data_IF_696719126299
#
_entry.id   IF_696719126299
#
_cell.length_a   1.000
_cell.length_b   1.000
_cell.length_c   1.000
_cell.angle_alpha   90.00
_cell.angle_beta   90.00
_cell.angle_gamma   90.00
#
_symmetry.space_group_name_H-M   'P 1'
#
loop_
_entity.id
_entity.type
_entity.pdbx_description
1 polymer ?
#
# COMPACT_ATOMS: atom_id res chain seq x y z
N UNK A 1 10.90 5.16 19.77
CA UNK A 1 11.38 4.39 19.35
C UNK A 1 10.04 3.32 19.54
N UNK A 2 9.77 2.54 18.37
CA UNK A 2 8.45 1.78 18.16
C UNK A 2 8.82 0.59 18.90
N UNK A 3 8.12 0.00 19.52
CA UNK A 3 8.20 -0.84 20.49
C UNK A 3 8.34 -2.45 20.00
N UNK A 4 9.35 -3.55 21.25
CA UNK A 4 9.55 -5.02 20.49
C UNK A 4 8.18 -5.20 19.84
N UNK A 5 8.23 -5.67 19.04
CA UNK A 5 7.35 -6.33 18.26
C UNK A 5 7.17 -7.89 18.49
N UNK A 6 6.20 -8.82 19.56
CA UNK A 6 6.65 -10.48 19.49
C UNK A 6 6.81 -11.25 18.31
N UNK A 7 5.90 -10.97 17.25
CA UNK A 7 6.22 -11.82 16.10
C UNK A 7 7.48 -11.50 15.28
N UNK A 8 8.81 -10.49 16.21
CA UNK A 8 9.70 -10.48 15.41
C UNK A 8 10.02 -9.33 14.15
N UNK A 9 11.06 -8.85 13.92
CA UNK A 9 11.69 -7.84 13.11
C UNK A 9 10.61 -8.08 11.86
N UNK A 10 10.75 -9.22 10.99
CA UNK A 10 10.44 -9.44 9.76
C UNK A 10 9.01 -9.13 9.63
N UNK A 11 8.06 -8.68 10.80
CA UNK A 11 6.59 -8.49 10.43
C UNK A 11 6.50 -6.76 10.92
N UNK A 12 7.64 -6.26 10.31
CA UNK A 12 7.84 -4.76 10.76
C UNK A 12 8.51 -4.16 9.24
N UNK A 13 7.87 -2.73 9.33
CA UNK A 13 8.54 -1.98 8.22
C UNK A 13 8.55 -0.42 8.31
N UNK A 14 9.43 0.33 8.73
CA UNK A 14 9.91 1.55 8.80
C UNK A 14 9.87 2.25 7.74
N UNK A 15 9.21 3.44 7.60
CA UNK A 15 9.04 4.66 6.18
C UNK A 15 9.58 5.94 6.81
N UNK A 16 10.03 6.62 6.11
CA UNK A 16 10.53 8.56 6.75
C UNK A 16 9.78 9.01 5.77
N UNK A 17 8.63 9.49 5.70
CA UNK A 17 8.15 10.63 5.56
C UNK A 17 8.32 12.31 5.27
N UNK A 18 8.01 12.79 3.98
CA UNK A 18 8.35 14.21 4.06
C UNK A 18 6.82 15.34 4.44
N UNK A 19 6.02 14.39 5.04
CA UNK A 19 4.57 15.12 4.99
C UNK A 19 4.23 14.48 6.62
N UNK A 20 3.22 15.28 7.08
CA UNK A 20 2.66 14.89 8.82
C UNK A 20 1.85 13.98 8.39
N UNK A 21 1.92 13.46 9.61
CA UNK A 21 0.66 12.03 10.04
C UNK A 21 -0.94 11.68 9.34
N UNK A 22 -1.11 13.45 9.21
CA UNK A 22 -2.70 13.55 8.83
C UNK A 22 -2.68 13.71 7.55
N UNK A 23 -1.64 14.42 7.12
CA UNK A 23 -1.91 14.37 5.55
C UNK A 23 -1.62 12.77 4.96
N UNK A 24 -0.77 11.65 5.48
CA UNK A 24 -0.73 10.63 4.86
C UNK A 24 -2.13 9.32 5.30
N UNK A 25 -2.14 9.87 6.35
CA UNK A 25 -3.42 9.06 6.86
C UNK A 25 -4.88 9.28 5.85
N UNK A 26 -4.72 10.52 5.57
CA UNK A 26 -6.07 11.06 4.16
C UNK A 26 -5.50 10.26 3.07
N UNK A 27 -4.03 10.53 2.53
CA UNK A 27 -3.76 9.66 1.49
C UNK A 27 -4.01 7.95 1.42
N UNK A 28 -4.02 7.70 2.51
CA UNK A 28 -3.85 6.00 2.70
C UNK A 28 -5.63 5.51 2.72
N UNK A 29 -6.46 6.64 3.36
CA UNK A 29 -7.88 6.38 3.45
C UNK A 29 -8.52 6.63 2.21
N UNK A 30 -8.06 7.78 1.18
CA UNK A 30 -8.82 8.07 0.09
C UNK A 30 -8.20 7.10 -1.04
N UNK A 31 -6.96 6.49 -1.37
CA UNK A 31 -6.09 5.96 -2.16
C UNK A 31 -5.81 5.02 -1.84
N UNK A 32 -5.68 4.49 -0.88
CA UNK A 32 -5.21 3.06 -0.12
C UNK A 32 -5.70 2.54 -0.15
N UNK A 33 -7.07 2.47 0.36
CA UNK A 33 -8.17 1.40 0.52
C UNK A 33 -7.99 1.14 2.57
N UNK A 34 -7.33 2.01 2.73
CA UNK A 34 -7.50 1.81 4.92
C UNK A 34 -7.94 2.34 5.13
N UNK A 35 -8.66 2.21 6.39
CA UNK A 35 -9.51 2.84 7.24
C UNK A 35 -8.69 3.69 7.84
N UNK A 36 -9.38 4.54 7.90
CA UNK A 36 -8.69 5.85 9.53
C UNK A 36 -8.63 5.37 10.74
N UNK A 37 -7.59 5.73 11.70
CA UNK A 37 -7.34 4.88 12.71
C UNK A 37 -7.57 6.48 13.85
N UNK A 38 -7.89 6.15 14.98
CA UNK A 38 -8.53 7.46 16.20
C UNK A 38 -6.61 8.01 17.12
N UNK A 39 -5.47 7.58 15.90
CA UNK A 39 -4.50 8.00 16.83
C UNK A 39 -4.31 6.86 18.14
N UNK A 40 -4.91 6.09 18.31
CA UNK A 40 -4.66 5.03 19.78
C UNK A 40 -3.85 4.39 19.52
N UNK A 41 -2.74 3.90 21.21
CA UNK A 41 -1.72 3.24 20.85
C UNK A 41 -1.43 1.79 21.32
N UNK A 42 -1.80 1.03 20.39
CA UNK A 42 -2.32 -0.50 21.06
C UNK A 42 -0.91 -1.32 21.62
N UNK A 43 0.09 -0.73 20.96
CA UNK A 43 0.95 -1.23 21.95
C UNK A 43 1.52 -0.70 22.97
N UNK A 44 0.87 0.23 23.20
CA UNK A 44 0.91 0.89 24.68
C UNK A 44 1.57 2.50 24.56
N UNK A 45 1.61 3.39 25.97
CA UNK A 45 1.84 4.05 25.82
C UNK A 45 3.46 5.20 24.82
N UNK A 46 3.36 5.62 24.09
CA UNK A 46 4.86 6.24 23.57
C UNK A 46 5.26 4.81 22.31
N UNK A 47 4.43 3.74 22.19
CA UNK A 47 5.30 3.04 21.40
C UNK A 47 4.10 3.26 19.72
N UNK A 48 4.19 4.32 19.44
CA UNK A 48 3.62 5.03 17.95
C UNK A 48 2.05 4.93 18.31
N UNK A 49 1.53 5.76 17.31
CA UNK A 49 0.07 6.12 17.42
C UNK A 49 -0.56 5.32 15.70
N UNK A 50 -2.06 4.70 15.52
CA UNK A 50 -2.27 3.70 14.57
C UNK A 50 -2.49 5.09 14.23
N UNK A 51 -2.06 5.48 12.51
CA UNK A 51 -3.29 6.50 11.54
C UNK A 51 -3.95 5.94 10.87
N UNK A 52 -3.66 4.42 10.14
CA UNK A 52 -4.82 4.24 9.56
C UNK A 52 -4.41 2.18 9.67
N UNK A 53 -5.37 1.33 9.31
CA UNK A 53 -5.58 0.20 9.30
C UNK A 53 -5.90 -0.49 8.11
N UNK A 54 -5.19 -1.70 7.52
CA UNK A 54 -5.99 -2.84 6.81
C UNK A 54 -5.99 -4.45 6.86
N UNK A 55 -6.86 -5.14 6.43
CA UNK A 55 -6.76 -6.51 6.58
C UNK A 55 -5.71 -6.87 7.71
N UNK A 56 -6.14 -6.63 9.22
CA UNK A 56 -5.28 -6.37 10.37
C UNK A 56 -4.19 -6.50 10.72
N UNK A 57 -3.35 -5.35 9.41
CA UNK A 57 -2.14 -4.48 9.42
C UNK A 57 -2.35 -3.51 9.75
N UNK A 58 -1.36 -2.36 10.81
CA UNK A 58 -1.33 -1.19 11.39
C UNK A 58 -0.36 -0.47 10.85
N UNK A 59 -0.72 0.49 10.32
CA UNK A 59 -0.05 1.62 9.84
C UNK A 59 0.03 2.91 11.48
N UNK A 60 1.21 2.68 11.74
CA UNK A 60 1.71 4.02 13.10
C UNK A 60 2.92 5.33 12.64
N UNK A 61 2.84 5.87 13.05
CA UNK A 61 3.36 7.11 13.43
C UNK A 61 4.38 7.33 14.76
N UNK A 62 5.55 7.21 14.90
CA UNK A 62 6.04 7.56 16.29
C UNK A 62 5.38 8.84 17.00
N UNK A 63 5.15 10.40 16.03
CA UNK A 63 4.65 11.57 16.63
C UNK A 63 3.87 11.89 16.02
N UNK A 64 2.95 12.44 16.43
CA UNK A 64 1.21 12.77 15.68
C UNK A 64 1.38 13.81 14.91
N UNK A 65 1.84 14.97 15.40
CA UNK A 65 1.91 16.21 14.82
C UNK A 65 3.38 17.02 14.75
N UNK A 66 4.31 15.58 13.75
CA UNK A 66 5.91 15.71 13.46
C UNK A 66 5.38 16.20 11.88
N UNK A 67 6.28 17.35 11.68
CA UNK A 67 5.99 17.90 10.14
C UNK A 67 6.67 17.12 9.18
N UNK A 68 7.93 16.35 9.82
CA UNK A 68 8.37 14.35 9.14
C UNK A 68 8.03 13.40 9.93
N UNK A 69 6.69 12.67 9.15
CA UNK A 69 6.46 11.65 10.17
C UNK A 69 7.49 10.41 9.68
N UNK A 70 7.98 9.62 11.26
CA UNK A 70 8.31 8.14 10.71
C UNK A 70 7.24 7.30 11.25
N UNK A 71 6.97 6.39 10.00
CA UNK A 71 6.09 5.58 10.17
C UNK A 71 6.70 4.33 9.83
N UNK A 72 5.74 3.53 10.72
CA UNK A 72 6.25 2.08 10.93
C UNK A 72 4.70 0.96 10.60
N UNK A 73 4.44 -0.15 9.76
CA UNK A 73 3.71 -0.98 9.33
C UNK A 73 3.96 -2.35 9.93
N UNK A 74 2.84 -2.87 10.68
CA UNK A 74 3.07 -4.17 11.81
C UNK A 74 1.48 -4.41 12.09
N UNK A 75 1.69 -6.02 11.76
CA UNK A 75 0.26 -6.76 12.17
C UNK A 75 0.01 -6.11 13.49
N UNK A 76 -1.46 -5.93 13.82
CA UNK A 76 -2.41 -6.07 15.08
C UNK A 76 -1.41 -6.96 16.41
N UNK A 77 -2.13 -5.91 17.19
CA UNK A 77 -1.54 -7.17 18.14
C UNK A 77 -2.19 -8.46 18.20
N UNK A 78 -3.58 -9.19 18.08
CA UNK A 78 -3.50 -10.01 18.23
C UNK A 78 -3.28 -11.29 17.36
N UNK A 79 -3.18 -10.42 16.21
CA UNK A 79 -1.89 -11.20 14.74
C UNK A 79 -0.31 -11.49 15.05
N UNK A 80 -0.15 -10.24 15.68
CA UNK A 80 1.54 -10.66 16.66
C UNK A 80 1.59 -11.46 17.37
N UNK A 81 0.38 -11.76 18.43
CA UNK A 81 0.59 -12.77 19.34
C UNK A 81 0.29 -14.27 18.61
N UNK A 82 -0.67 -14.48 17.38
CA UNK A 82 -0.59 -15.58 16.78
C UNK A 82 0.85 -15.70 15.95
N UNK A 83 1.07 -14.82 15.49
CA UNK A 83 2.50 -15.26 14.61
C UNK A 83 3.85 -15.25 15.53
N UNK A 84 3.93 -14.96 16.49
CA UNK A 84 4.87 -15.27 17.62
C UNK A 84 4.74 -16.66 17.96
N UNK A 85 3.43 -17.16 18.25
CA UNK A 85 3.44 -18.79 18.54
C UNK A 85 3.42 -19.37 17.62
N UNK A 86 3.04 -19.45 16.44
CA UNK A 86 3.93 -20.45 15.28
C UNK A 86 5.15 -20.37 15.54
N UNK A 87 6.15 -19.11 15.06
CA UNK A 87 7.57 -19.36 15.12
C UNK A 87 8.17 -19.91 16.69
N UNK A 88 7.39 -19.48 18.05
CA UNK A 88 7.95 -20.44 18.91
C UNK A 88 7.55 -22.02 19.18
N UNK A 89 7.21 -22.13 18.70
CA UNK A 89 6.29 -23.82 18.37
C UNK A 89 5.39 -23.96 19.10
N UNK A 90 4.55 -23.01 19.61
CA UNK A 90 2.98 -22.80 20.17
C UNK A 90 1.97 -22.97 19.48
N UNK A 91 2.34 -23.80 17.95
CA UNK A 91 0.64 -23.34 16.77
C UNK A 91 -0.10 -24.40 17.45
N UNK A 92 0.50 -25.60 18.21
CA UNK A 92 -0.28 -26.77 18.60
C UNK A 92 -1.13 -26.53 19.68
N UNK A 93 -1.25 -24.64 20.39
CA UNK A 93 -1.70 -24.52 21.10
C UNK A 93 -3.46 -24.10 20.56
N UNK A 94 -3.13 -23.92 18.79
CA UNK A 94 -4.20 -23.61 18.50
C UNK A 94 -5.06 -24.53 17.97
N UNK A 95 -6.43 -24.81 17.97
CA UNK A 95 -7.10 -25.61 16.82
C UNK A 95 -7.53 -24.59 15.54
N UNK A 96 -7.68 -25.39 14.83
CA UNK A 96 -8.48 -25.27 13.11
C UNK A 96 -9.32 -23.83 13.14
N UNK A 97 -10.32 -24.56 14.35
CA UNK A 97 -11.04 -23.56 14.45
C UNK A 97 -11.36 -21.96 15.18
N UNK A 98 -10.21 -22.18 16.37
CA UNK A 98 -9.96 -20.61 16.35
C UNK A 98 -9.10 -19.73 15.88
N UNK A 99 -8.22 -20.81 15.22
CA UNK A 99 -7.82 -19.80 13.95
C UNK A 99 -8.70 -19.18 12.70
N UNK A 100 -9.40 -20.01 12.33
CA UNK A 100 -11.01 -19.53 11.12
C UNK A 100 -11.54 -18.48 12.21
N UNK A 101 -11.82 -18.43 13.66
CA UNK A 101 -12.71 -17.63 13.93
C UNK A 101 -11.62 -16.27 13.86
N UNK A 102 -10.58 -16.20 13.78
CA UNK A 102 -9.60 -15.21 14.64
C UNK A 102 -9.06 -14.37 13.12
N UNK A 103 -8.56 -15.23 12.53
CA UNK A 103 -8.31 -15.08 11.21
C UNK A 103 -8.99 -15.09 9.86
N UNK A 104 -9.66 -16.10 9.30
CA UNK A 104 -10.59 -17.03 8.36
C UNK A 104 -9.97 -17.70 8.07
N UNK A 105 -8.75 -18.02 8.55
CA UNK A 105 -7.67 -19.36 8.20
C UNK A 105 -8.20 -20.60 8.57
N UNK A 106 -8.12 -21.49 7.35
CA UNK A 106 -8.34 -22.94 8.53
C UNK A 106 -7.34 -23.73 9.06
N UNK A 107 -5.62 -22.94 8.57
CA UNK A 107 -4.67 -23.67 9.10
C UNK A 107 -3.33 -22.45 9.06
N UNK A 108 -2.51 -22.87 9.34
CA UNK A 108 -1.10 -21.98 9.68
C UNK A 108 -0.64 -21.50 8.33
N UNK A 109 -0.57 -22.51 7.11
CA UNK A 109 0.15 -22.11 6.02
C UNK A 109 -0.43 -21.08 5.31
N UNK A 110 -2.24 -21.44 5.28
CA UNK A 110 -3.02 -20.76 4.89
C UNK A 110 -2.85 -18.83 5.46
N UNK A 111 -2.79 -18.91 7.08
CA UNK A 111 -2.88 -17.71 7.82
C UNK A 111 -1.44 -17.15 7.40
N UNK A 112 -0.04 -17.81 7.20
CA UNK A 112 0.99 -17.15 6.70
C UNK A 112 1.12 -16.46 5.56
N UNK A 113 0.62 -17.31 4.86
CA UNK A 113 0.50 -16.97 3.22
C UNK A 113 -0.07 -15.43 3.21
N UNK A 114 -1.37 -15.10 3.52
CA UNK A 114 -2.06 -14.86 3.70
C UNK A 114 -1.98 -13.14 4.53
N UNK A 115 -1.11 -13.19 5.73
CA UNK A 115 -0.56 -12.33 6.35
C UNK A 115 0.79 -11.72 5.59
N UNK A 116 1.69 -12.66 5.34
CA UNK A 116 2.92 -12.34 4.25
C UNK A 116 2.44 -11.75 2.99
N UNK A 117 1.26 -11.87 2.16
CA UNK A 117 0.93 -11.07 1.31
C UNK A 117 -0.02 -9.85 1.46
N UNK A 118 -0.38 -9.75 2.52
CA UNK A 118 -1.43 -8.39 3.16
C UNK A 118 -0.33 -7.25 3.48
N UNK A 119 0.85 -8.05 4.59
CA UNK A 119 1.86 -7.30 4.48
C UNK A 119 2.72 -6.60 3.37
N UNK A 120 2.46 -7.37 2.47
CA UNK A 120 3.50 -6.98 1.30
C UNK A 120 2.84 -5.53 0.47
N UNK A 121 1.15 -6.15 0.67
CA UNK A 121 0.21 -5.33 0.03
C UNK A 121 0.39 -3.68 0.63
N UNK A 122 0.08 -3.86 2.34
CA UNK A 122 0.09 -2.79 2.38
C UNK A 122 1.39 -1.72 2.98
N UNK A 123 2.64 -2.80 2.64
CA UNK A 123 4.37 -1.84 3.16
C UNK A 123 3.84 -1.40 1.24
N UNK A 124 4.03 -1.97 0.43
CA UNK A 124 3.96 -1.31 -1.17
C UNK A 124 2.82 0.28 -1.16
N UNK A 125 1.57 -0.25 -1.06
CA UNK A 125 0.37 0.69 -0.29
C UNK A 125 0.96 2.25 0.02
N UNK A 126 1.86 2.26 1.64
CA UNK A 126 2.56 2.70 2.07
C UNK A 126 3.72 3.63 1.27
N UNK A 127 4.53 2.52 1.13
CA UNK A 127 5.88 2.94 0.25
C UNK A 127 5.04 4.10 -0.75
N UNK A 128 4.19 3.94 -1.81
CA UNK A 128 3.43 4.98 -2.70
C UNK A 128 3.18 5.91 -2.12
N UNK A 129 2.86 5.99 -1.29
CA UNK A 129 1.97 7.16 -0.03
C UNK A 129 3.47 8.02 0.04
N UNK A 130 4.03 7.38 0.97
CA UNK A 130 5.55 8.22 1.14
C UNK A 130 6.10 8.85 -0.34
N UNK A 131 6.15 8.45 -1.36
CA UNK A 131 6.78 8.53 -2.72
C UNK A 131 5.72 9.47 -3.00
N UNK A 132 4.47 9.80 -2.46
CA UNK A 132 3.66 10.44 -3.76
C UNK A 132 3.13 10.02 -4.62
N UNK A 133 3.67 9.19 -5.17
CA UNK A 133 3.13 8.03 -6.45
C UNK A 133 1.34 7.32 -5.93
N UNK A 134 0.72 7.55 -4.64
CA UNK A 134 -0.50 6.77 -4.29
C UNK A 134 -1.40 7.57 -5.34
N UNK A 135 -2.24 7.01 -5.90
CA UNK A 135 -3.14 7.90 -6.64
C UNK A 135 -2.73 8.68 -7.67
N UNK A 136 -1.77 8.14 -8.13
CA UNK A 136 -1.45 9.28 -9.62
C UNK A 136 -1.44 7.89 -10.33
N UNK A 137 -2.24 8.45 -11.47
CA UNK A 137 -2.23 7.63 -12.64
C UNK A 137 -1.09 7.31 -13.21
N UNK A 138 -1.11 6.00 -13.85
CA UNK A 138 0.12 5.33 -13.83
C UNK A 138 0.83 5.95 -15.15
N UNK A 139 1.74 7.08 -15.36
CA UNK A 139 2.00 8.02 -16.16
C UNK A 139 2.94 6.23 -17.37
N UNK A 140 1.91 6.12 -18.14
CA UNK A 140 3.08 4.98 -19.24
C UNK A 140 4.10 5.71 -19.77
N UNK A 141 4.92 5.50 -20.05
CA UNK A 141 6.03 5.78 -20.35
C UNK A 141 5.78 5.78 -21.99
N UNK A 142 5.90 7.03 -22.58
CA UNK A 142 4.79 7.33 -24.31
C UNK A 142 6.30 6.32 -25.13
N UNK A 143 5.47 5.02 -25.77
CA UNK A 143 6.42 4.55 -26.51
C UNK A 143 7.29 5.45 -27.45
N UNK A 144 8.44 5.84 -27.03
CA UNK A 144 9.59 6.42 -27.79
C UNK A 144 9.74 5.15 -29.76
N UNK A 145 8.83 5.85 -30.27
CA UNK A 145 9.00 5.15 -31.67
C UNK A 145 10.15 5.49 -32.25
N UNK A 146 11.18 5.28 -31.75
CA UNK A 146 12.64 5.33 -32.90
C UNK A 146 12.20 4.94 -34.22
N UNK A 147 11.32 6.54 -34.98
CA UNK A 147 11.51 6.55 -36.24
C UNK A 147 12.91 6.33 -36.95
N UNK A 148 12.78 4.89 -37.35
CA UNK A 148 14.32 5.28 -37.96
C UNK A 148 14.07 5.98 -39.73
N UNK A 149 14.87 6.83 -39.67
CA UNK A 149 14.56 7.89 -40.92
C UNK A 149 14.81 6.84 -42.69
N UNK A 150 15.11 5.71 -42.03
CA UNK A 150 15.14 5.26 -43.92
C UNK A 150 14.34 4.22 -44.29
N UNK A 151 12.86 4.67 -43.29
CA UNK A 151 12.12 3.42 -43.90
C UNK A 151 10.96 4.34 -43.39
N UNK A 152 10.42 5.69 -44.49
CA UNK A 152 9.48 6.39 -44.42
C UNK A 152 8.51 5.76 -45.80
N UNK A 153 7.66 4.90 -45.67
CA UNK A 153 7.13 4.74 -47.06
C UNK A 153 6.85 5.73 -47.71
N UNK A 154 7.03 5.99 -48.84
CA UNK A 154 6.99 7.84 -49.66
C UNK A 154 5.40 7.20 -50.08
N UNK A 155 4.48 8.10 -49.67
CA UNK A 155 3.34 7.95 -49.71
C UNK A 155 3.03 8.97 -51.01
N UNK A 156 2.83 8.29 -52.20
CA UNK A 156 2.48 9.16 -53.25
C UNK A 156 1.61 10.20 -53.28
N UNK A 157 1.76 11.18 -53.72
CA UNK A 157 1.09 12.69 -53.30
C UNK A 157 -0.08 12.56 -53.98
N UNK A 158 -0.63 11.81 -54.50
CA UNK A 158 -2.33 11.74 -54.45
C UNK A 158 -2.70 11.38 -53.38
N UNK A 159 -2.53 11.04 -52.27
CA UNK A 159 -2.62 10.91 -50.75
C UNK A 159 -2.40 11.91 -50.09
N UNK A 160 -1.73 12.93 -50.05
CA UNK A 160 -2.12 14.23 -50.02
C UNK A 160 -3.19 15.41 -49.92
N UNK A 161 -4.52 14.80 -49.65
CA UNK A 161 -5.36 15.48 -49.85
C UNK A 161 -5.69 16.77 -48.71
N UNK A 162 -5.16 18.08 -49.22
CA UNK A 162 -5.77 18.45 -48.18
C UNK A 162 -7.02 18.72 -47.45
N UNK A 163 -7.22 18.28 -46.07
CA UNK A 163 -8.83 18.00 -45.47
C UNK A 163 -9.24 19.75 -45.03
N UNK A 164 -10.17 19.77 -45.91
CA UNK A 164 -10.85 21.13 -45.40
C UNK A 164 -11.59 21.00 -44.57
N UNK A 165 -11.40 22.05 -43.46
CA UNK A 165 -11.17 22.81 -42.34
C UNK A 165 -12.87 22.51 -41.90
N UNK A 166 -13.72 21.93 -42.53
CA UNK A 166 -15.18 22.23 -42.84
C UNK A 166 -16.24 21.13 -41.72
N UNK A 167 -15.90 19.83 -41.34
CA UNK A 167 -15.97 19.11 -40.80
C UNK A 167 -16.27 18.82 -39.46
N UNK A 168 -15.18 20.19 -38.36
CA UNK A 168 -15.22 20.35 -37.19
C UNK A 168 -16.34 20.31 -36.51
N UNK A 169 -17.64 20.88 -37.03
CA UNK A 169 -18.41 21.08 -36.69
C UNK A 169 -19.82 19.99 -36.67
N UNK A 170 -19.66 19.30 -35.93
CA UNK A 170 -20.68 18.28 -35.42
C UNK A 170 -20.37 17.07 -34.53
N UNK A 171 -20.73 17.52 -32.97
CA UNK A 171 -20.99 17.01 -32.15
C UNK A 171 -20.72 17.56 -31.07
N UNK A 172 -21.81 18.28 -30.80
CA UNK A 172 -22.32 18.96 -29.60
C UNK A 172 -23.39 18.35 -29.50
N UNK A 173 -23.62 17.14 -28.63
CA UNK A 173 -25.00 16.52 -27.94
C UNK A 173 -24.36 15.61 -26.48
#
# INVERSE_FOLDING_TARGET
>A
MFGLYPAGVRWTRSFNASTDAKSLQKLLVDYGGCTAALFHQPFGARRGAVIAQRDGMLVLTHVVDADEAEIVVTPGVELQNLLWSFDSGYSGQWSGRELRILTGCSDWDSLLKQTSDTFRRVCGTVQAAVEGTLGKPATRPEPTLTIDDEDVPFLPDDYLQPISLAEILSCDH
#
